data_IF_293172716363
#
_entry.id   IF_293172716363
#
_cell.length_a   1.000
_cell.length_b   1.000
_cell.length_c   1.000
_cell.angle_alpha   90.00
_cell.angle_beta   90.00
_cell.angle_gamma   90.00
#
_symmetry.space_group_name_H-M   'P 1'
#
loop_
_entity.id
_entity.type
_entity.pdbx_description
1 polymer ?
#
# COMPACT_ATOMS: atom_id res chain seq x y z
N UNK A 1 -10.57 9.70 6.34
CA UNK A 1 -10.05 10.53 5.49
C UNK A 1 -10.11 9.84 3.98
N UNK A 2 -10.08 10.15 2.89
CA UNK A 2 -9.91 9.69 2.00
C UNK A 2 -8.57 10.12 1.23
N UNK A 3 -7.57 9.20 0.80
CA UNK A 3 -6.47 9.06 0.45
C UNK A 3 -6.11 9.07 -1.02
N UNK A 4 -5.48 10.23 -1.23
CA UNK A 4 -4.58 10.52 -2.74
C UNK A 4 -3.44 10.48 -2.75
N UNK A 5 -3.11 9.58 -4.05
CA UNK A 5 -2.07 8.66 -4.30
C UNK A 5 -1.37 9.39 -5.32
N UNK A 6 -0.43 10.12 -5.28
CA UNK A 6 0.48 11.02 -5.95
C UNK A 6 2.29 10.68 -6.10
N UNK A 7 2.37 10.97 -6.89
CA UNK A 7 4.04 10.85 -7.59
C UNK A 7 4.70 9.91 -7.95
N UNK A 8 5.76 10.00 -9.06
CA UNK A 8 6.64 9.04 -9.77
C UNK A 8 6.78 7.82 -9.30
N UNK A 9 6.56 7.40 -7.64
CA UNK A 9 6.65 6.24 -7.62
C UNK A 9 5.01 5.07 -7.75
N UNK A 10 3.64 6.13 -7.61
CA UNK A 10 2.43 5.65 -7.83
C UNK A 10 2.13 5.74 -9.42
N UNK A 11 2.44 6.76 -10.04
CA UNK A 11 2.84 6.67 -11.57
C UNK A 11 3.21 5.68 -12.48
N UNK A 12 4.72 5.11 -11.80
CA UNK A 12 5.42 3.75 -12.05
C UNK A 12 4.65 2.68 -12.06
N UNK A 13 3.14 2.50 -11.59
CA UNK A 13 2.82 1.30 -10.82
C UNK A 13 1.77 1.11 -12.17
N UNK A 14 1.81 -0.57 -12.93
CA UNK A 14 0.65 -1.19 -13.54
C UNK A 14 -0.57 -0.99 -12.76
N UNK A 15 -1.86 -1.22 -13.50
CA UNK A 15 -3.04 -0.85 -13.14
C UNK A 15 -3.60 -1.84 -11.68
N UNK A 16 -3.00 -2.81 -11.73
CA UNK A 16 -3.15 -4.14 -10.82
C UNK A 16 -2.28 -3.26 -9.70
N UNK A 17 -1.29 -3.04 -9.80
CA UNK A 17 -0.73 -2.53 -8.31
C UNK A 17 -1.43 -1.59 -7.65
N UNK A 18 -1.81 -0.45 -8.91
CA UNK A 18 -3.09 0.65 -8.44
C UNK A 18 -4.22 -0.06 -7.39
N UNK A 19 -4.69 -0.97 -8.03
CA UNK A 19 -5.76 -1.87 -7.17
C UNK A 19 -5.49 -2.57 -6.10
N UNK A 20 -3.89 -2.64 -6.26
CA UNK A 20 -3.58 -3.24 -4.44
C UNK A 20 -3.82 -2.80 -3.62
N UNK A 21 -2.95 -1.16 -3.59
CA UNK A 21 -2.77 -0.10 -3.18
C UNK A 21 -3.70 0.48 -2.89
N UNK A 22 -4.77 1.04 -3.96
CA UNK A 22 -6.24 1.03 -3.40
C UNK A 22 -6.90 0.48 -2.41
N UNK A 23 -6.67 -0.98 -2.33
CA UNK A 23 -7.71 -2.10 -1.29
C UNK A 23 -7.16 -1.81 -0.08
N UNK A 24 -5.66 -1.27 0.20
CA UNK A 24 -5.06 -1.88 1.23
C UNK A 24 -5.13 0.10 1.77
N UNK A 25 -6.51 0.79 1.60
CA UNK A 25 -6.48 1.80 2.00
C UNK A 25 -7.76 1.93 2.96
N UNK A 26 -8.23 0.61 3.39
CA UNK A 26 -9.40 0.72 3.59
C UNK A 26 -8.62 -0.15 5.09
N UNK A 27 -7.47 -0.81 5.15
CA UNK A 27 -6.69 -0.98 6.13
C UNK A 27 -6.33 -0.38 7.13
N UNK A 28 -5.77 0.68 6.14
CA UNK A 28 -5.18 1.89 6.82
C UNK A 28 -6.20 2.69 7.65
N UNK A 29 -7.46 2.52 7.69
CA UNK A 29 -8.59 3.28 8.10
C UNK A 29 -9.02 4.39 7.02
N UNK A 30 -8.87 4.29 5.85
CA UNK A 30 -9.35 5.31 4.68
C UNK A 30 -10.83 5.32 4.47
N UNK A 31 -11.31 5.83 4.10
CA UNK A 31 -12.98 5.60 2.97
C UNK A 31 -12.24 5.36 1.51
N UNK A 32 -11.68 5.23 1.03
CA UNK A 32 -11.22 5.65 -0.30
C UNK A 32 -10.04 5.84 -0.57
N UNK A 33 -9.74 5.09 -1.93
CA UNK A 33 -8.07 5.15 -2.16
C UNK A 33 -8.38 5.79 -3.78
N UNK A 34 -7.65 7.08 -4.10
CA UNK A 34 -7.75 7.79 -5.18
C UNK A 34 -6.44 7.61 -5.70
N UNK A 35 -6.08 7.21 -7.23
CA UNK A 35 -5.23 7.45 -8.09
C UNK A 35 -5.67 8.20 -8.96
N UNK A 36 -5.15 9.38 -9.41
CA UNK A 36 -5.44 9.95 -11.15
C UNK A 36 -4.94 9.40 -12.26
N UNK A 37 -6.25 8.93 -13.13
CA UNK A 37 -5.96 8.51 -14.20
C UNK A 37 -5.00 8.98 -15.32
N UNK A 38 -4.03 8.10 -16.04
CA UNK A 38 -3.17 8.43 -16.99
C UNK A 38 -3.13 7.38 -18.00
N UNK A 39 -2.28 7.52 -19.14
CA UNK A 39 -2.60 6.66 -20.27
C UNK A 39 -1.86 5.28 -19.77
N UNK A 40 -1.49 4.87 -18.67
CA UNK A 40 -1.47 3.12 -17.84
C UNK A 40 -2.94 2.88 -17.66
N UNK A 41 -3.62 3.87 -17.13
CA UNK A 41 -5.26 3.56 -17.04
C UNK A 41 -5.98 3.72 -18.30
N UNK A 42 -6.03 4.21 -19.38
CA UNK A 42 -6.45 4.28 -20.31
C UNK A 42 -5.91 3.26 -21.09
N UNK A 43 -5.18 2.58 -21.57
CA UNK A 43 -4.49 1.52 -21.99
C UNK A 43 -4.99 0.51 -21.29
N UNK A 44 -4.94 0.24 -19.97
CA UNK A 44 -5.73 -0.82 -19.08
C UNK A 44 -6.56 -1.16 -19.61
N UNK A 45 -8.19 -0.19 -19.51
CA UNK A 45 -9.50 -0.29 -19.93
C UNK A 45 -9.48 -0.92 -21.47
N UNK A 46 -8.78 -0.34 -22.43
CA UNK A 46 -8.49 -0.10 -23.62
C UNK A 46 -9.10 -2.26 -24.07
N UNK A 47 -10.37 -1.80 -24.81
CA UNK A 47 -11.02 -3.47 -25.34
C UNK A 47 -11.60 -3.94 -24.25
N UNK A 48 -11.85 -3.94 -22.88
CA UNK A 48 -12.62 -4.36 -22.11
C UNK A 48 -13.97 -4.51 -21.99
N UNK A 49 -14.60 -5.35 -21.96
CA UNK A 49 -16.29 -5.53 -21.82
C UNK A 49 -16.63 -4.05 -21.52
N UNK A 50 -16.62 -3.43 -20.39
CA UNK A 50 -17.08 -1.91 -19.92
C UNK A 50 -16.27 -1.28 -20.47
N UNK A 51 -15.50 -1.19 -21.48
CA UNK A 51 -14.49 0.01 -22.28
C UNK A 51 -15.62 1.05 -22.68
N UNK A 52 -15.26 2.27 -22.81
CA UNK A 52 -16.51 3.43 -23.04
C UNK A 52 -16.36 3.01 -25.21
N UNK A 53 -17.52 3.27 -25.61
CA UNK A 53 -17.95 3.21 -26.97
C UNK A 53 -16.98 4.62 -27.36
N UNK A 54 -17.18 5.34 -27.27
CA UNK A 54 -16.69 7.17 -27.52
C UNK A 54 -15.13 6.41 -27.04
N UNK A 55 -13.97 6.33 -27.21
CA UNK A 55 -12.95 6.52 -26.29
C UNK A 55 -12.10 7.97 -26.21
N UNK A 56 -12.20 8.68 -26.96
CA UNK A 56 -11.85 9.85 -27.49
C UNK A 56 -12.45 10.92 -26.32
N UNK A 57 -13.60 10.71 -26.76
CA UNK A 57 -14.61 11.57 -25.57
C UNK A 57 -14.04 11.50 -24.01
N UNK A 58 -14.11 9.71 -23.60
CA UNK A 58 -14.05 9.80 -22.49
C UNK A 58 -12.14 9.79 -21.91
N UNK A 59 -11.21 9.17 -22.94
CA UNK A 59 -9.93 9.94 -22.57
C UNK A 59 -9.92 11.73 -22.15
N UNK A 60 -10.50 12.63 -22.72
CA UNK A 60 -10.93 13.90 -22.68
C UNK A 60 -11.40 14.19 -21.74
N UNK A 61 -12.30 13.35 -20.62
CA UNK A 61 -13.00 13.86 -19.92
C UNK A 61 -12.37 13.11 -18.20
N UNK A 62 -11.29 12.15 -18.77
CA UNK A 62 -10.91 11.36 -17.74
C UNK A 62 -8.97 12.34 -17.39
N UNK A 63 -9.07 12.82 -18.25
CA UNK A 63 -7.59 14.41 -17.90
C UNK A 63 -7.98 15.22 -17.37
N UNK A 64 -9.39 15.38 -16.73
CA UNK A 64 -9.30 16.24 -16.50
C UNK A 64 -9.68 15.96 -14.68
N UNK A 65 -9.73 14.62 -14.54
CA UNK A 65 -9.92 13.85 -13.37
C UNK A 65 -8.69 14.24 -12.17
N UNK A 66 -7.63 14.32 -12.59
CA UNK A 66 -6.22 14.12 -11.96
C UNK A 66 -6.31 16.51 -10.88
N UNK A 67 -5.96 15.74 -9.44
CA UNK A 67 -5.83 16.82 -8.52
C UNK A 67 -6.11 18.69 -8.57
N UNK A 68 -6.09 18.98 -8.44
CA UNK A 68 -5.64 20.44 -8.95
C UNK A 68 -4.79 21.12 -8.30
N UNK A 69 -4.10 22.49 -9.43
CA UNK A 69 -2.81 22.98 -8.75
C UNK A 69 -3.29 23.18 -7.52
N UNK A 70 -2.53 23.32 -6.41
CA UNK A 70 -2.65 24.00 -5.03
C UNK A 70 -4.04 23.97 -4.19
N UNK A 71 -4.64 22.35 -4.62
CA UNK A 71 -5.18 21.66 -3.56
C UNK A 71 -4.94 21.16 -2.57
N UNK A 72 -5.40 21.28 -0.96
CA UNK A 72 -5.01 21.52 0.43
C UNK A 72 -5.66 20.40 0.79
N UNK A 73 -4.94 19.64 0.99
CA UNK A 73 -5.22 18.21 1.89
C UNK A 73 -5.11 18.36 3.50
N UNK A 74 -5.92 17.72 4.50
CA UNK A 74 -6.29 17.88 5.51
C UNK A 74 -4.33 17.42 6.16
N UNK A 75 -4.07 16.30 5.67
CA UNK A 75 -2.47 15.56 5.98
C UNK A 75 -1.60 15.48 4.73
N UNK A 76 -0.59 15.64 5.10
CA UNK A 76 0.16 15.00 3.73
C UNK A 76 1.29 14.15 4.27
N UNK A 77 1.39 13.22 3.44
CA UNK A 77 2.62 11.89 3.94
C UNK A 77 3.36 11.83 3.11
N UNK A 78 4.39 12.24 2.90
CA UNK A 78 5.76 12.04 1.82
C UNK A 78 6.47 10.38 2.14
N UNK A 79 6.66 9.65 1.18
CA UNK A 79 6.85 8.55 1.60
C UNK A 79 8.46 7.92 0.23
N UNK A 80 9.54 7.96 0.39
CA UNK A 80 10.61 7.76 0.19
C UNK A 80 10.70 5.73 -0.49
N UNK A 81 9.70 6.30 -2.04
CA UNK A 81 9.77 4.70 -2.20
C UNK A 81 11.35 3.58 -2.92
N UNK A 82 12.40 4.53 -2.45
CA UNK A 82 13.63 4.14 -2.72
C UNK A 82 14.18 3.47 -1.76
N UNK A 83 13.70 3.77 -0.83
CA UNK A 83 13.93 3.52 0.95
C UNK A 83 13.54 2.31 1.20
N UNK A 84 12.07 1.52 0.56
CA UNK A 84 11.55 0.77 0.97
C UNK A 84 12.19 -0.66 0.80
N UNK A 85 12.24 -1.59 1.23
CA UNK A 85 12.24 -2.43 1.43
C UNK A 85 11.43 -3.29 1.68
N UNK A 86 11.25 -5.13 0.99
CA UNK A 86 10.45 -6.11 1.17
C UNK A 86 10.09 -6.29 2.26
N UNK A 87 8.43 -6.01 2.89
CA UNK A 87 8.08 -6.68 3.89
C UNK A 87 7.35 -7.70 4.24
N UNK A 88 7.64 -8.56 5.15
CA UNK A 88 6.78 -9.55 6.15
C UNK A 88 6.04 -9.53 7.03
N UNK A 89 4.86 -10.81 7.55
CA UNK A 89 4.63 -10.20 8.48
C UNK A 89 5.00 -10.98 9.06
N UNK A 90 5.16 -10.89 10.65
CA UNK A 90 5.95 -11.61 11.34
C UNK A 90 4.56 -12.07 12.88
N UNK A 91 3.56 -12.04 12.66
CA UNK A 91 2.46 -11.89 13.43
C UNK A 91 1.41 -12.12 13.33
N UNK A 92 0.21 -11.97 14.05
CA UNK A 92 -1.31 -12.35 13.33
C UNK A 92 -2.13 -11.44 13.05
N UNK A 93 -1.52 -10.21 12.83
CA UNK A 93 -2.62 -9.19 11.98
C UNK A 93 -1.18 -8.67 11.05
N UNK A 94 -2.50 -8.05 9.64
CA UNK A 94 -1.18 -7.10 8.92
C UNK A 94 -0.33 -6.47 9.09
N UNK A 95 -0.48 -5.38 10.30
CA UNK A 95 0.01 -4.05 10.87
C UNK A 95 1.56 -4.85 11.09
N UNK A 96 1.26 -6.21 11.56
CA UNK A 96 2.49 -7.05 12.63
C UNK A 96 4.25 -7.13 11.69
N UNK A 97 4.34 -5.98 10.62
CA UNK A 97 5.80 -6.22 9.81
C UNK A 97 6.57 -5.73 10.06
N UNK A 98 7.76 -6.41 9.72
CA UNK A 98 8.96 -6.13 9.79
C UNK A 98 9.57 -6.56 8.05
N UNK A 99 10.93 -5.62 7.76
CA UNK A 99 11.44 -6.02 7.05
C UNK A 99 12.14 -7.51 6.85
N UNK A 100 12.00 -7.56 5.64
CA UNK A 100 12.62 -9.05 5.23
C UNK A 100 14.06 -9.22 5.39
N UNK A 101 15.09 -8.18 5.69
CA UNK A 101 16.28 -8.21 5.74
C UNK A 101 16.21 -7.97 7.39
N UNK A 102 15.24 -7.67 8.18
CA UNK A 102 15.10 -7.77 9.84
C UNK A 102 15.33 -8.88 10.27
N UNK A 103 14.46 -8.03 11.88
CA UNK A 103 14.78 -9.71 12.58
C UNK A 103 13.36 -9.54 13.42
N UNK A 104 13.02 -10.99 13.83
CA UNK A 104 11.42 -10.89 14.89
C UNK A 104 11.98 -9.88 15.81
N UNK A 105 10.99 -9.43 16.46
CA UNK A 105 10.79 -8.03 17.08
C UNK A 105 10.61 -9.17 18.69
N UNK A 106 11.19 -8.06 19.47
CA UNK A 106 11.33 -8.82 21.31
C UNK A 106 9.56 -8.09 21.01
N UNK A 107 8.49 -8.12 22.50
CA UNK A 107 7.29 -7.87 22.89
C UNK A 107 7.60 -6.29 23.35
N UNK A 108 9.03 -5.85 23.57
CA UNK A 108 9.73 -4.72 24.47
C UNK A 108 9.62 -3.79 23.18
N UNK A 109 9.85 -4.16 21.48
CA UNK A 109 10.33 -3.53 20.61
C UNK A 109 9.63 -3.63 19.34
N UNK A 110 8.12 -4.10 19.54
CA UNK A 110 7.53 -4.35 18.80
C UNK A 110 6.63 -2.76 17.68
N UNK A 111 7.11 -2.03 17.98
CA UNK A 111 6.57 -0.90 17.58
C UNK A 111 5.16 -0.18 18.35
N UNK A 112 4.21 -0.32 17.86
CA UNK A 112 2.76 0.06 17.85
C UNK A 112 2.25 -0.95 18.88
N UNK A 113 2.38 -1.78 18.72
CA UNK A 113 1.77 -3.09 19.22
C UNK A 113 2.21 -3.30 20.67
N UNK A 114 1.14 -3.60 21.19
CA UNK A 114 1.33 -3.61 22.38
C UNK A 114 2.20 -4.71 22.96
N UNK A 115 2.75 -4.88 24.00
CA UNK A 115 3.84 -6.00 24.41
C UNK A 115 3.02 -7.45 24.50
N UNK A 116 1.94 -7.59 25.64
CA UNK A 116 0.93 -8.61 25.33
C UNK A 116 0.38 -9.18 24.25
N UNK A 117 0.13 -8.01 23.56
CA UNK A 117 -0.35 -8.70 22.06
C UNK A 117 0.94 -9.25 21.17
N UNK A 118 2.15 -8.73 21.14
CA UNK A 118 3.15 -9.23 20.70
C UNK A 118 3.58 -10.49 21.03
N UNK A 119 3.75 -10.98 22.60
CA UNK A 119 3.77 -12.14 23.38
C UNK A 119 3.18 -12.84 22.63
N UNK A 120 1.54 -12.90 22.73
CA UNK A 120 0.84 -13.38 22.15
C UNK A 120 1.20 -14.19 20.84
N UNK A 121 1.63 -12.98 19.77
CA UNK A 121 1.65 -13.12 18.15
C UNK A 121 2.68 -14.11 18.01
N UNK A 122 3.64 -13.89 18.95
CA UNK A 122 4.91 -14.73 18.88
C UNK A 122 5.00 -16.45 19.50
N UNK A 123 4.29 -16.17 20.35
CA UNK A 123 3.61 -17.68 20.75
C UNK A 123 3.29 -19.00 19.63
N UNK A 124 1.85 -17.64 19.02
CA UNK A 124 1.41 -18.51 18.33
C UNK A 124 1.98 -18.72 17.27
N UNK A 125 2.57 -18.00 16.62
CA UNK A 125 3.28 -18.09 15.50
C UNK A 125 4.54 -18.85 15.55
N UNK A 126 5.03 -19.32 16.49
CA UNK A 126 6.15 -20.09 17.28
C UNK A 126 7.59 -19.65 16.77
N UNK A 127 7.31 -18.48 16.64
CA UNK A 127 8.74 -17.29 16.25
C UNK A 127 9.81 -17.00 17.56
N UNK A 128 10.50 -16.88 17.73
CA UNK A 128 11.71 -16.18 18.64
C UNK A 128 12.42 -14.85 18.29
N UNK A 129 12.23 -14.30 19.16
CA UNK A 129 12.80 -12.71 19.16
C UNK A 129 14.21 -12.85 18.59
N UNK A 130 14.60 -11.92 17.81
CA UNK A 130 15.46 -12.12 17.13
C UNK A 130 16.18 -12.44 16.62
N UNK A 131 15.62 -13.48 15.64
CA UNK A 131 15.53 -14.79 14.68
C UNK A 131 15.87 -13.48 13.85
N UNK A 132 16.71 -13.67 12.76
CA UNK A 132 16.88 -12.90 11.45
C UNK A 132 15.50 -13.68 10.93
N UNK A 133 15.01 -12.81 9.69
CA UNK A 133 13.87 -13.16 8.92
C UNK A 133 14.05 -14.04 7.98
N UNK A 134 15.10 -13.94 7.43
CA UNK A 134 15.72 -15.36 6.67
C UNK A 134 15.76 -16.22 6.85
N UNK A 135 15.76 -16.82 8.33
CA UNK A 135 16.46 -17.98 8.88
C UNK A 135 15.55 -18.51 9.79
N UNK A 136 13.93 -17.91 9.47
CA UNK A 136 13.25 -18.94 9.89
C UNK A 136 12.50 -20.24 9.11
N UNK A 137 12.46 -21.96 9.77
CA UNK A 137 12.61 -22.25 8.66
C UNK A 137 10.64 -22.71 8.04
N UNK A 138 10.43 -22.88 7.15
CA UNK A 138 9.08 -23.43 6.43
C UNK A 138 8.77 -24.17 6.72
#
# INVERSE_FOLDING_TARGET
YVVDYAGRAIEALSMENRMTVGSLTVEGGGRAGLVAPDDTTFGYIEGRLAAPKDRDEAIARWQTLPTDAGARFDKEVSVDASALSPVVTWGTTPGMVVEVTGRVPSPDDAGTVAAETAERALAYMGLQPGTAITDIAL
#
